data_IF_402955748535
#
_entry.id   IF_402955748535
#
_cell.length_a   1.000
_cell.length_b   1.000
_cell.length_c   1.000
_cell.angle_alpha   90.00
_cell.angle_beta   90.00
_cell.angle_gamma   90.00
#
_symmetry.space_group_name_H-M   'P 1'
#
loop_
_entity.id
_entity.type
_entity.pdbx_description
1 polymer ?
#
# COMPACT_ATOMS: atom_id res chain seq x y z
N UNK A 1 -21.84 1.43 2.48
CA UNK A 1 -21.24 1.93 1.60
C UNK A 1 -19.70 1.23 1.55
N UNK A 2 -19.32 0.82 0.50
CA UNK A 2 -17.99 -0.25 0.49
C UNK A 2 -17.03 0.69 0.47
N UNK A 3 -16.39 0.71 1.30
CA UNK A 3 -14.81 1.03 2.26
C UNK A 3 -14.29 -0.23 2.02
N UNK A 4 -13.76 -0.37 0.80
CA UNK A 4 -12.76 -1.30 0.10
C UNK A 4 -11.69 -0.45 -0.55
N UNK A 5 -11.44 0.71 0.24
CA UNK A 5 -10.19 2.00 0.73
C UNK A 5 -9.60 1.14 2.11
N UNK A 6 -8.41 0.76 1.91
CA UNK A 6 -7.64 0.35 2.62
C UNK A 6 -7.26 1.47 3.88
N UNK A 7 -7.84 1.44 4.97
CA UNK A 7 -7.52 2.32 6.03
C UNK A 7 -6.13 2.82 6.20
N UNK A 8 -5.30 3.19 5.90
CA UNK A 8 -3.61 3.35 5.87
C UNK A 8 -3.87 4.37 7.08
N UNK A 9 -3.30 3.77 8.16
CA UNK A 9 -3.01 4.41 9.29
C UNK A 9 -1.80 6.08 8.74
N UNK A 10 -1.99 6.55 9.62
CA UNK A 10 -0.85 8.30 9.36
C UNK A 10 0.69 7.54 8.87
N UNK A 11 0.80 6.41 9.54
CA UNK A 11 2.39 6.12 9.27
C UNK A 11 2.89 5.63 8.09
N UNK A 12 1.75 4.46 7.66
CA UNK A 12 1.71 4.04 6.50
C UNK A 12 1.44 5.24 5.49
N UNK A 13 0.50 6.06 5.58
CA UNK A 13 0.53 6.83 4.35
C UNK A 13 1.59 7.57 4.29
N UNK A 14 2.35 8.25 5.35
CA UNK A 14 3.78 8.99 4.87
C UNK A 14 4.53 7.60 4.16
N UNK A 15 4.64 6.75 4.81
CA UNK A 15 5.65 5.64 3.94
C UNK A 15 4.71 5.45 2.45
N UNK A 16 3.41 5.19 1.89
CA UNK A 16 3.40 5.48 0.92
C UNK A 16 3.64 6.48 -0.04
N UNK A 17 3.81 7.71 0.42
CA UNK A 17 4.34 9.36 0.00
C UNK A 17 5.80 9.07 -0.71
N UNK A 18 6.41 8.28 0.81
CA UNK A 18 7.87 8.22 0.92
C UNK A 18 8.26 7.44 -0.64
N UNK A 19 7.58 6.39 -0.72
CA UNK A 19 7.72 4.86 -1.51
C UNK A 19 7.39 5.52 -2.90
N UNK A 20 6.20 6.60 -3.38
CA UNK A 20 6.19 7.10 -4.39
C UNK A 20 7.32 7.91 -5.07
N UNK A 21 7.78 9.01 -4.06
CA UNK A 21 8.83 9.85 -4.41
C UNK A 21 10.25 9.12 -5.10
N UNK A 22 10.78 7.97 -3.71
CA UNK A 22 11.30 7.10 -4.25
C UNK A 22 11.36 6.56 -5.92
N UNK A 23 10.02 6.19 -5.85
CA UNK A 23 10.32 5.59 -7.50
C UNK A 23 9.92 6.83 -8.60
N UNK A 24 9.23 7.90 -8.42
CA UNK A 24 9.64 8.95 -9.40
C UNK A 24 11.36 9.43 -9.84
N UNK A 25 11.86 9.20 -8.36
CA UNK A 25 13.39 9.54 -8.24
C UNK A 25 14.09 8.38 -9.33
N UNK A 26 13.69 7.17 -9.37
CA UNK A 26 13.98 6.56 -10.15
C UNK A 26 13.53 6.44 -11.64
N UNK A 27 12.45 7.56 -11.65
CA UNK A 27 12.69 7.69 -13.30
C UNK A 27 11.00 6.86 -13.54
N UNK A 28 10.43 6.55 -12.54
CA UNK A 28 9.31 6.04 -12.65
C UNK A 28 7.73 7.49 -13.00
N UNK A 29 6.82 6.88 -13.48
CA UNK A 29 5.91 8.01 -14.07
C UNK A 29 5.05 7.95 -12.79
N UNK A 30 4.14 9.05 -12.38
CA UNK A 30 3.95 9.14 -11.05
C UNK A 30 2.81 8.25 -10.99
N UNK A 31 1.50 8.13 -12.02
CA UNK A 31 0.46 6.70 -12.13
C UNK A 31 0.93 5.14 -11.69
N UNK A 32 2.47 5.23 -12.51
CA UNK A 32 2.60 4.11 -12.28
C UNK A 32 3.41 3.68 -10.70
N UNK A 33 3.74 4.77 -10.28
CA UNK A 33 4.12 5.11 -9.07
C UNK A 33 2.91 4.40 -7.87
N UNK A 34 2.33 4.92 -8.36
CA UNK A 34 0.72 5.16 -7.53
C UNK A 34 0.26 3.71 -7.78
N UNK A 35 0.48 3.06 -8.47
CA UNK A 35 -0.10 1.49 -8.66
C UNK A 35 0.69 1.13 -7.94
N UNK A 36 1.97 0.91 -8.14
CA UNK A 36 2.77 -0.13 -7.46
C UNK A 36 2.63 -0.07 -5.94
N UNK A 37 2.41 1.45 -5.25
CA UNK A 37 2.28 1.75 -4.06
C UNK A 37 0.58 0.87 -3.48
N UNK A 38 -0.06 1.25 -4.29
CA UNK A 38 -1.51 0.70 -3.80
C UNK A 38 -1.57 -0.89 -3.99
N UNK A 39 -0.82 -1.44 -5.03
CA UNK A 39 -1.28 -3.31 -5.16
C UNK A 39 0.23 -3.63 -3.70
N UNK A 40 1.14 -3.21 -3.24
CA UNK A 40 1.85 -3.69 -2.38
C UNK A 40 0.90 -3.32 -1.04
N UNK A 41 0.39 -2.43 -0.44
CA UNK A 41 -0.80 -1.93 0.42
C UNK A 41 -1.85 -3.11 0.54
N UNK A 42 -2.78 -3.42 -0.80
CA UNK A 42 -3.45 -4.72 -0.89
C UNK A 42 -2.73 -6.16 -0.83
N UNK A 43 -2.00 -6.19 -0.83
CA UNK A 43 -0.99 -7.81 -0.72
C UNK A 43 -0.79 -7.39 0.89
N UNK A 44 0.00 -6.39 1.48
CA UNK A 44 0.34 -6.25 2.69
C UNK A 44 -0.85 -6.76 3.85
N UNK A 45 -2.29 -5.92 3.16
CA UNK A 45 -3.06 -6.12 3.65
C UNK A 45 -3.64 -7.53 3.36
N UNK A 46 -3.75 -8.05 2.61
CA UNK A 46 -4.70 -9.15 2.27
C UNK A 46 -3.65 -10.60 3.07
N UNK A 47 -2.11 -10.40 3.12
CA UNK A 47 -1.13 -11.10 4.19
C UNK A 47 -1.60 -10.76 5.45
N UNK A 48 -1.40 -9.83 6.04
CA UNK A 48 -2.22 -9.63 7.58
C UNK A 48 -3.33 -10.38 7.84
N UNK A 49 -4.39 -10.54 6.78
CA UNK A 49 -5.56 -11.16 6.95
C UNK A 49 -5.66 -12.57 7.49
N UNK A 50 -4.59 -13.08 6.02
CA UNK A 50 -4.66 -14.20 6.16
C UNK A 50 -3.70 -14.78 7.07
N UNK A 51 -2.75 -13.91 8.02
CA UNK A 51 -1.77 -14.85 9.11
C UNK A 51 -2.73 -14.40 10.72
N UNK A 52 -3.60 -13.62 10.43
CA UNK A 52 -4.72 -13.50 11.71
C UNK A 52 -5.57 -14.59 11.80
N UNK A 53 -5.89 -15.50 10.39
CA UNK A 53 -6.85 -16.15 10.44
C UNK A 53 -6.15 -17.70 11.01
N UNK A 54 -4.73 -18.10 10.36
CA UNK A 54 -3.98 -19.05 10.66
C UNK A 54 -3.92 -19.09 12.10
N UNK A 55 -3.99 -18.18 12.96
CA UNK A 55 -3.75 -18.09 14.07
C UNK A 55 -4.89 -18.13 15.39
N UNK A 56 -6.07 -18.38 14.77
CA UNK A 56 -7.40 -18.91 15.55
C UNK A 56 -7.49 -20.25 15.61
#
# INVERSE_FOLDING_TARGET
>A
MFNNTPTLTHAQQQEAAEKIHELMAQGISSGEAIMMVANAIREAEAKKAESEDDQR
#
